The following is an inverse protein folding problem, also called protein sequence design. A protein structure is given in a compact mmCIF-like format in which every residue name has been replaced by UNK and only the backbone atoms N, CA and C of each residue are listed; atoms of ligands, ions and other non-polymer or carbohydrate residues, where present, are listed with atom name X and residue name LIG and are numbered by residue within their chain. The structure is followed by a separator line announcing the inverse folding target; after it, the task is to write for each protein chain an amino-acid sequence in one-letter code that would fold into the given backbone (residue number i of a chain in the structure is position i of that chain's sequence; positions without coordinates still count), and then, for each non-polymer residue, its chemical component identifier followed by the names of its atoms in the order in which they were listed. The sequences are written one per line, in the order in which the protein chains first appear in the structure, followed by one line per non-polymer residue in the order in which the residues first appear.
data_IF_850311216999
#
_entry.id   IF_850311216999
#
_cell.length_a   1.000
_cell.length_b   1.000
_cell.length_c   1.000
_cell.angle_alpha   90.00
_cell.angle_beta   90.00
_cell.angle_gamma   90.00
#
_symmetry.space_group_name_H-M   'P 1'
#
loop_
_entity.id
_entity.type
_entity.pdbx_description
1 polymer ?
#
# COMPACT_ATOMS: atom_id res chain seq x y z
N UNK A 1 38.40 5.78 6.29
CA UNK A 1 38.08 6.61 6.25
C UNK A 1 37.19 6.74 4.89
N UNK A 2 35.81 7.18 5.46
CA UNK A 2 34.55 6.44 4.23
C UNK A 2 34.51 7.54 3.67
N UNK A 3 35.00 7.30 2.24
CA UNK A 3 34.98 8.16 0.80
C UNK A 3 33.44 8.77 0.55
N UNK A 4 33.33 10.59 0.82
CA UNK A 4 32.12 11.00 0.63
C UNK A 4 31.59 10.74 -0.83
N UNK A 5 32.56 10.08 -1.61
CA UNK A 5 31.97 10.50 -2.94
C UNK A 5 30.63 8.84 -3.07
N UNK A 6 31.03 7.40 -2.60
CA UNK A 6 30.83 6.70 -2.69
C UNK A 6 29.36 6.91 -1.78
N UNK A 7 29.47 7.21 -0.92
CA UNK A 7 28.14 7.59 0.18
C UNK A 7 27.03 8.22 -0.79
N UNK A 8 27.54 9.49 -1.78
CA UNK A 8 26.86 10.35 -2.52
C UNK A 8 25.96 9.37 -3.91
N UNK A 9 26.81 8.36 -4.00
CA UNK A 9 26.19 7.52 -4.88
C UNK A 9 25.05 6.78 -4.58
N UNK A 10 25.17 6.05 -3.31
CA UNK A 10 24.69 5.33 -2.94
C UNK A 10 23.00 5.63 -2.61
N UNK A 11 23.12 7.14 -2.10
CA UNK A 11 22.14 7.76 -1.88
C UNK A 11 21.86 8.35 -3.09
N UNK A 12 22.04 8.06 -4.10
CA UNK A 12 21.43 8.63 -5.93
C UNK A 12 20.75 7.25 -6.04
N UNK A 13 21.52 6.10 -5.94
CA UNK A 13 20.84 5.09 -6.20
C UNK A 13 19.56 4.65 -5.45
N UNK A 14 19.76 4.87 -4.13
CA UNK A 14 18.90 4.23 -3.41
C UNK A 14 17.36 5.73 -3.88
N UNK A 15 17.09 6.44 -4.08
CA UNK A 15 16.42 7.47 -4.47
C UNK A 15 15.78 7.20 -5.72
N UNK A 16 16.52 6.82 -6.29
CA UNK A 16 16.50 6.31 -7.97
C UNK A 16 15.56 5.16 -8.03
N UNK A 17 15.90 4.00 -7.24
CA UNK A 17 15.20 2.58 -7.10
C UNK A 17 13.68 3.09 -6.00
N UNK A 18 13.66 3.70 -5.42
CA UNK A 18 12.77 4.03 -4.30
C UNK A 18 11.34 4.57 -5.36
N UNK A 19 12.05 5.67 -6.41
CA UNK A 19 10.86 6.15 -7.70
C UNK A 19 10.97 4.83 -8.12
N UNK A 20 11.57 3.60 -8.79
CA UNK A 20 11.11 2.75 -9.52
C UNK A 20 10.55 1.54 -8.91
N UNK A 21 10.31 1.68 -7.62
CA UNK A 21 9.32 0.41 -7.04
C UNK A 21 8.26 1.27 -6.61
N UNK A 22 8.19 2.61 -6.52
CA UNK A 22 6.72 2.88 -6.24
C UNK A 22 6.15 3.27 -7.31
N UNK A 23 6.22 3.33 -8.99
CA UNK A 23 6.31 3.44 -10.13
C UNK A 23 5.54 2.03 -10.20
N UNK A 24 6.17 1.01 -10.07
CA UNK A 24 5.81 -0.37 -10.21
C UNK A 24 4.87 -1.14 -9.28
N UNK A 25 4.66 -0.17 -8.50
CA UNK A 25 3.90 -0.47 -7.43
C UNK A 25 2.38 -0.16 -7.82
N UNK A 26 2.35 1.01 -8.34
CA UNK A 26 1.46 1.28 -9.18
C UNK A 26 0.88 0.57 -10.21
N UNK A 27 1.76 0.62 -11.17
CA UNK A 27 1.39 -0.24 -12.33
C UNK A 27 0.79 -1.49 -12.36
N UNK A 28 1.60 -2.17 -11.28
CA UNK A 28 0.89 -3.65 -10.60
C UNK A 28 -0.89 -3.49 -10.31
N UNK A 29 -0.61 -2.36 -9.30
CA UNK A 29 -1.98 -2.51 -8.37
C UNK A 29 -3.27 -2.00 -9.57
N UNK A 30 -2.58 -0.94 -10.68
CA UNK A 30 -3.58 -0.65 -11.56
C UNK A 30 -3.74 -2.58 -12.61
N UNK A 31 -2.72 -2.75 -12.55
CA UNK A 31 -3.17 -4.19 -13.63
C UNK A 31 -3.94 -4.70 -13.31
N UNK A 32 -4.18 -5.46 -11.62
CA UNK A 32 -4.82 -5.96 -11.09
C UNK A 32 -5.84 -5.95 -11.10
N UNK A 33 -6.44 -4.35 -10.69
CA UNK A 33 -7.80 -3.78 -10.45
C UNK A 33 -8.16 -3.64 -11.94
N UNK A 34 -7.89 -3.70 -13.35
CA UNK A 34 -8.50 -3.58 -14.69
C UNK A 34 -8.78 -5.33 -14.95
N UNK A 35 -7.75 -6.23 -14.53
CA UNK A 35 -7.85 -7.67 -14.33
C UNK A 35 -9.33 -8.40 -14.05
N UNK A 36 -9.24 -7.71 -12.38
CA UNK A 36 -10.16 -8.06 -11.46
C UNK A 36 -11.36 -7.32 -12.19
N UNK A 37 -11.66 -6.02 -12.93
CA UNK A 37 -13.09 -5.60 -13.31
C UNK A 37 -13.30 -5.83 -14.65
N UNK A 38 -12.49 -6.58 -15.79
CA UNK A 38 -12.48 -7.27 -16.85
C UNK A 38 -13.17 -9.10 -16.49
N UNK A 39 -12.67 -9.60 -15.33
CA UNK A 39 -12.94 -10.66 -14.88
C UNK A 39 -14.39 -10.82 -14.28
N UNK A 40 -14.58 -9.68 -13.73
CA UNK A 40 -16.35 -9.44 -13.28
C UNK A 40 -17.50 -9.22 -14.12
N UNK A 41 -16.47 -7.98 -15.27
CA UNK A 41 -17.53 -8.39 -16.69
C UNK A 41 -17.64 -9.33 -17.50
N UNK A 42 -16.81 -10.20 -17.68
CA UNK A 42 -16.47 -11.55 -18.02
C UNK A 42 -17.68 -12.91 -17.33
N UNK A 43 -17.55 -12.88 -16.14
CA UNK A 43 -18.34 -13.69 -15.32
C UNK A 43 -19.97 -12.88 -15.30
N UNK A 44 -19.71 -11.61 -15.35
CA UNK A 44 -21.86 -11.22 -15.29
C UNK A 44 -22.24 -11.87 -17.16
N UNK A 45 -21.61 -11.59 -18.16
CA UNK A 45 -21.81 -12.03 -19.00
C UNK A 45 -22.19 -13.73 -19.67
N UNK A 46 -21.48 -14.03 -18.55
CA UNK A 46 -21.31 -16.01 -18.92
C UNK A 46 -22.78 -15.99 -18.02
N UNK A 47 -23.22 -15.43 -16.98
CA UNK A 47 -23.66 -15.78 -16.04
C UNK A 47 -25.49 -15.10 -16.82
N UNK A 48 -25.48 -13.90 -17.26
CA UNK A 48 -26.20 -13.51 -18.47
C UNK A 48 -26.35 -14.41 -19.63
N UNK A 49 -26.16 -15.44 -20.38
CA UNK A 49 -25.84 -16.37 -21.14
C UNK A 49 -26.12 -17.77 -20.50
N UNK A 50 -26.18 -17.90 -19.51
CA UNK A 50 -26.33 -19.21 -18.75
C UNK A 50 -25.41 -20.28 -18.97
N UNK A 51 -24.05 -19.58 -19.40
CA UNK A 51 -22.78 -20.64 -20.23
C UNK A 51 -21.88 -20.38 -18.22
N UNK A 52 -22.44 -20.96 -17.16
CA UNK A 52 -21.24 -20.60 -16.06
C UNK A 52 -20.33 -21.81 -16.21
N UNK A 53 -20.74 -22.95 -16.56
CA UNK A 53 -19.53 -24.19 -17.16
C UNK A 53 -18.88 -24.05 -18.27
N UNK A 54 -19.10 -22.79 -19.07
CA UNK A 54 -17.87 -22.80 -20.64
C UNK A 54 -16.48 -22.98 -20.13
N UNK A 55 -15.95 -23.68 -20.97
CA UNK A 55 -14.74 -23.78 -21.31
C UNK A 55 -13.90 -22.62 -21.76
N UNK A 56 -13.73 -21.66 -21.84
CA UNK A 56 -12.95 -20.46 -22.64
C UNK A 56 -11.75 -20.80 -23.61
N UNK A 57 -11.80 -21.09 -24.83
CA UNK A 57 -10.02 -21.44 -25.64
C UNK A 57 -9.81 -20.39 -25.91
N UNK A 58 -8.26 -20.01 -25.71
CA UNK A 58 -7.79 -18.63 -26.20
C UNK A 58 -6.53 -19.47 -26.91
N UNK A 59 -5.67 -18.56 -27.62
CA UNK A 59 -4.51 -19.06 -28.45
C UNK A 59 -3.62 -19.51 -27.99
N UNK A 60 -3.15 -19.44 -26.69
CA UNK A 60 -2.56 -20.28 -26.10
C UNK A 60 -3.04 -20.19 -24.63
N UNK A 61 -4.04 -20.90 -24.43
CA UNK A 61 -4.59 -21.55 -23.37
C UNK A 61 -5.99 -22.11 -23.03
N UNK A 62 -6.59 -22.05 -22.11
CA UNK A 62 -7.89 -22.10 -21.31
C UNK A 62 -8.17 -21.40 -20.41
N UNK A 63 -9.24 -20.87 -20.25
CA UNK A 63 -10.16 -20.64 -19.01
C UNK A 63 -11.50 -20.92 -18.65
N UNK A 64 -11.43 -21.61 -17.30
CA UNK A 64 -12.75 -21.96 -16.96
C UNK A 64 -13.17 -21.92 -15.89
N UNK A 65 -14.15 -21.15 -15.63
CA UNK A 65 -14.94 -20.72 -14.06
C UNK A 65 -15.25 -22.15 -13.07
N UNK A 66 -14.04 -21.46 -11.78
CA UNK A 66 -14.34 -22.32 -10.99
C UNK A 66 -14.01 -21.56 -9.58
N UNK A 67 -15.21 -22.51 -8.57
CA UNK A 67 -14.79 -21.93 -7.51
C UNK A 67 -14.57 -22.33 -6.61
N UNK A 68 -13.39 -20.81 -6.36
CA UNK A 68 -12.10 -20.74 -5.35
C UNK A 68 -12.49 -20.32 -3.81
N UNK A 69 -12.26 -21.61 -3.32
CA UNK A 69 -12.40 -21.28 -1.62
C UNK A 69 -11.70 -20.78 -1.02
N UNK A 70 -11.26 -19.45 -1.13
CA UNK A 70 -10.09 -18.74 -0.42
C UNK A 70 -10.06 -19.12 1.38
N UNK A 71 -9.20 -19.06 1.72
CA UNK A 71 -9.15 -19.49 3.01
C UNK A 71 -9.54 -18.09 3.82
N UNK A 72 -10.18 -17.57 4.69
CA UNK A 72 -9.77 -16.32 5.70
C UNK A 72 -8.76 -16.10 6.11
N UNK A 73 -7.97 -14.93 6.11
CA UNK A 73 -7.08 -14.67 6.47
C UNK A 73 -6.87 -14.45 8.24
N UNK A 74 -5.89 -15.06 8.80
CA UNK A 74 -5.86 -15.00 10.46
C UNK A 74 -5.21 -14.06 10.99
N UNK A 75 -6.03 -13.07 11.00
CA UNK A 75 -6.34 -11.84 11.66
C UNK A 75 -6.38 -11.80 12.91
N UNK A 76 -5.69 -10.47 13.90
CA UNK A 76 -6.51 -10.94 15.06
C UNK A 76 -7.40 -10.27 15.38
N UNK A 77 -8.34 -10.05 14.78
CA UNK A 77 -10.17 -9.80 14.81
C UNK A 77 -10.37 -11.42 14.15
N UNK A 78 -9.61 -11.76 13.32
CA UNK A 78 -10.76 -13.03 12.92
C UNK A 78 -10.24 -14.34 14.10
N UNK A 79 -9.25 -14.15 14.70
CA UNK A 79 -8.50 -15.21 15.77
C UNK A 79 -9.78 -14.79 17.06
N UNK A 80 -10.24 -13.27 17.22
CA UNK A 80 -10.35 -13.35 18.43
C UNK A 80 -12.76 -13.46 18.11
N UNK A 81 -12.50 -13.45 17.00
CA UNK A 81 -14.19 -13.97 16.66
C UNK A 81 -13.81 -15.33 16.75
N UNK A 82 -13.27 -15.97 16.32
CA UNK A 82 -12.97 -17.57 16.52
C UNK A 82 -12.93 -18.19 18.05
N UNK A 83 -12.03 -17.22 18.96
CA UNK A 83 -12.55 -17.87 20.42
C UNK A 83 -13.70 -17.60 20.95
N UNK A 84 -14.32 -16.38 20.67
CA UNK A 84 -15.87 -16.22 21.03
C UNK A 84 -16.35 -17.85 20.66
N UNK A 85 -16.60 -17.93 19.36
CA UNK A 85 -17.20 -18.94 18.72
C UNK A 85 -16.92 -19.99 19.64
N UNK A 86 -15.58 -20.40 20.29
CA UNK A 86 -15.50 -21.85 20.59
C UNK A 86 -15.84 -21.42 22.33
N UNK A 87 -15.68 -20.74 22.99
CA UNK A 87 -16.33 -20.60 23.99
C UNK A 87 -18.10 -20.70 24.15
N UNK A 88 -18.41 -20.06 23.03
CA UNK A 88 -20.29 -19.94 22.35
C UNK A 88 -20.13 -21.37 22.46
N UNK A 89 -19.33 -22.11 21.98
CA UNK A 89 -20.10 -23.30 21.65
C UNK A 89 -19.54 -24.70 23.07
N UNK A 90 -18.55 -24.26 23.84
CA UNK A 90 -18.22 -24.79 24.96
C UNK A 90 -19.56 -24.38 26.02
N UNK A 91 -20.47 -24.09 26.05
CA UNK A 91 -21.16 -23.83 26.74
C UNK A 91 -21.62 -23.11 28.16
N UNK A 92 -22.36 -22.62 28.63
CA UNK A 92 -22.42 -21.24 29.84
C UNK A 92 -21.68 -21.58 30.82
N UNK A 93 -21.10 -22.51 31.32
CA UNK A 93 -20.30 -22.72 32.39
C UNK A 93 -18.71 -22.54 32.18
N UNK A 94 -18.64 -22.30 30.69
CA UNK A 94 -17.13 -21.88 30.60
C UNK A 94 -17.05 -20.51 30.27
N UNK A 95 -16.46 -19.28 31.15
CA UNK A 95 -15.76 -18.45 31.65
C UNK A 95 -15.22 -18.25 29.72
N UNK A 96 -15.92 -17.08 29.22
CA UNK A 96 -14.95 -16.26 27.65
C UNK A 96 -13.81 -15.39 28.40
N UNK A 97 -12.93 -16.34 28.00
CA UNK A 97 -11.27 -15.59 27.90
C UNK A 97 -10.70 -15.32 26.90
N UNK A 98 -11.16 -15.30 25.59
CA UNK A 98 -10.97 -14.66 24.28
C UNK A 98 -10.27 -13.10 24.27
N UNK A 99 -10.55 -12.46 25.32
CA UNK A 99 -10.44 -10.88 25.79
C UNK A 99 -9.09 -11.28 26.20
N UNK A 100 -8.96 -11.97 26.97
CA UNK A 100 -7.58 -11.91 28.17
C UNK A 100 -6.59 -12.77 27.00
N UNK A 101 -6.96 -13.40 26.39
CA UNK A 101 -5.66 -14.03 25.70
C UNK A 101 -5.54 -12.98 24.43
N UNK A 102 -6.15 -12.70 23.73
CA UNK A 102 -6.22 -11.12 22.57
C UNK A 102 -5.31 -10.35 23.53
N UNK A 103 -4.80 -9.96 24.87
CA UNK A 103 -4.87 -9.23 25.32
C UNK A 103 -2.67 -9.23 25.27
N UNK A 104 -2.94 -10.79 25.95
CA UNK A 104 -1.84 -11.46 25.96
C UNK A 104 -0.60 -11.99 24.43
N UNK A 105 -1.72 -12.09 23.47
CA UNK A 105 -0.88 -11.78 22.16
C UNK A 105 -0.92 -10.46 21.77
N UNK A 106 -1.02 -9.64 22.21
CA UNK A 106 -1.00 -8.27 21.94
C UNK A 106 0.39 -8.12 22.47
N UNK A 107 0.51 -8.15 23.87
CA UNK A 107 1.49 -7.35 24.91
C UNK A 107 2.98 -8.38 24.38
N UNK A 108 2.49 -9.83 23.80
CA UNK A 108 3.66 -10.75 23.59
C UNK A 108 4.40 -10.56 22.43
N UNK A 109 3.80 -9.89 21.20
CA UNK A 109 3.95 -10.29 19.77
C UNK A 109 4.99 -9.03 19.13
N UNK A 110 5.69 -8.45 20.61
CA UNK A 110 6.81 -8.06 20.23
C UNK A 110 6.51 -6.59 18.82
N UNK A 111 7.48 -5.77 18.73
CA UNK A 111 7.97 -4.75 17.71
C UNK A 111 9.53 -5.03 17.42
N UNK A 112 9.44 -4.93 15.90
CA UNK A 112 10.80 -4.90 15.47
C UNK A 112 11.31 -3.56 15.07
N UNK A 113 11.95 -2.78 15.65
CA UNK A 113 12.37 -1.28 15.31
C UNK A 113 13.45 -1.23 13.79
N UNK A 114 13.06 -1.20 12.73
CA UNK A 114 14.47 -1.36 11.82
C UNK A 114 14.29 0.18 11.05
N UNK A 115 15.55 0.99 11.23
CA UNK A 115 16.17 2.18 11.01
C UNK A 115 15.64 2.58 9.52
N UNK A 116 14.90 3.15 8.56
CA UNK A 116 14.91 3.58 7.47
C UNK A 116 14.96 4.55 6.57
N UNK A 117 14.92 4.80 5.60
CA UNK A 117 15.97 6.04 5.01
C UNK A 117 14.09 6.71 4.63
N UNK A 118 13.78 7.86 5.03
CA UNK A 118 12.57 8.66 4.74
C UNK A 118 12.66 10.17 3.86
N UNK A 119 12.05 9.62 2.87
CA UNK A 119 11.93 10.96 1.76
C UNK A 119 10.95 11.91 2.32
N UNK A 120 11.52 12.89 2.54
CA UNK A 120 10.43 14.02 3.18
C UNK A 120 10.45 15.00 1.72
N UNK A 121 8.77 15.23 1.49
CA UNK A 121 8.62 16.43 0.62
C UNK A 121 8.81 17.98 1.15
N UNK A 122 9.76 18.71 0.92
CA UNK A 122 9.67 19.51 1.29
C UNK A 122 8.72 20.72 0.45
N UNK A 123 7.52 21.39 1.21
CA UNK A 123 6.35 22.30 0.35
C UNK A 123 7.37 23.10 -0.89
N UNK A 124 6.80 23.54 -1.84
CA UNK A 124 7.83 24.29 -2.73
C UNK A 124 7.69 25.92 -1.67
N UNK A 125 9.42 26.35 -1.78
CA UNK A 125 8.96 27.67 -1.00
C UNK A 125 8.54 28.89 -1.94
N UNK A 126 7.66 29.70 -1.58
CA UNK A 126 6.81 30.04 -2.06
C UNK A 126 7.71 31.41 -3.11
N UNK A 127 7.93 31.87 -4.04
CA UNK A 127 8.66 32.48 -5.13
C UNK A 127 8.93 34.34 -4.30
N UNK A 128 10.27 34.43 -3.86
CA UNK A 128 10.42 35.27 -3.03
C UNK A 128 10.55 36.78 -4.53
N UNK A 129 9.74 37.43 -3.91
CA UNK A 129 9.51 39.29 -4.47
C UNK A 129 10.52 39.66 -4.80
N UNK A 130 10.42 40.03 -6.16
CA UNK A 130 12.18 40.80 -6.60
C UNK A 130 12.16 41.96 -5.88
N UNK A 131 13.99 42.49 -5.67
CA UNK A 131 14.18 43.52 -4.77
C UNK A 131 13.55 44.68 -5.40
N UNK A 132 13.04 45.43 -4.96
CA UNK A 132 12.58 46.91 -4.90
C UNK A 132 14.48 47.62 -5.30
N UNK A 133 14.15 47.79 -6.87
CA UNK A 133 15.21 48.83 -7.40
C UNK A 133 15.31 50.06 -6.61
N UNK A 134 16.54 50.38 -5.68
CA UNK A 134 16.29 51.34 -5.26
C UNK A 134 16.58 53.26 -6.19
N UNK A 135 15.75 54.00 -6.16
CA UNK A 135 16.06 54.75 -7.28
C UNK A 135 17.37 55.99 -7.27
N UNK A 136 18.22 56.20 -7.88
CA UNK A 136 19.26 56.97 -8.23
C UNK A 136 18.84 58.34 -7.06
N UNK A 137 19.46 58.72 -6.28
CA UNK A 137 19.75 60.08 -5.56
C UNK A 137 20.74 60.99 -6.99
N UNK A 138 19.57 61.64 -7.03
CA UNK A 138 20.46 62.88 -8.18
C UNK A 138 20.53 64.23 -7.51
N UNK A 139 21.99 64.16 -7.05
CA UNK A 139 22.37 65.85 -6.50
C UNK A 139 22.47 66.41 -7.48
N UNK A 140 22.37 68.10 -7.40
CA UNK A 140 23.23 69.00 -7.72
C UNK A 140 23.43 69.36 -9.25
N UNK A 141 22.89 70.51 -9.49
CA UNK A 141 23.26 72.08 -10.21
C UNK A 141 22.89 73.30 -9.52
N UNK A 142 23.64 73.98 -9.58
CA UNK A 142 23.92 75.12 -9.18
C UNK A 142 23.91 76.21 -10.48
N UNK A 143 23.01 77.32 -10.34
CA UNK A 143 23.04 78.43 -10.36
C UNK A 143 22.10 79.48 -10.22
#
# INVERSE_FOLDING_TARGET
MADPGALGNDVRNWLHYDGLATTFFRQSTRARQLRDEYEGKIIDQLKQSRMENAVIQITNGRITVVEERVPHSLTLRSIEHLLHGFYARKGVQVKDEAADIMNYIRSHRGAETVKKLKKNTVAPVPPVPPPLQGGPLQGGHLQ
#
